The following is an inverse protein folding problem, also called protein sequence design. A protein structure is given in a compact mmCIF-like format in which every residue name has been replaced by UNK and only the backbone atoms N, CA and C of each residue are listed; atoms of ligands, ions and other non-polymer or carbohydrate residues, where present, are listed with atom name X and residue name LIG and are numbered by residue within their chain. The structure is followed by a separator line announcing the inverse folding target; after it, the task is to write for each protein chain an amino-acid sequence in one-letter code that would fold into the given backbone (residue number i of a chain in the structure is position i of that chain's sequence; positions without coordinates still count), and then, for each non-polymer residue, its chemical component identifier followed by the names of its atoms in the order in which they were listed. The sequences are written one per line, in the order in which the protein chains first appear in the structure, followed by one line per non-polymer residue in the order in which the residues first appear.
data_IF_391532154009
#
_entry.id   IF_391532154009
#
_cell.length_a   1.000
_cell.length_b   1.000
_cell.length_c   1.000
_cell.angle_alpha   90.00
_cell.angle_beta   90.00
_cell.angle_gamma   90.00
#
_symmetry.space_group_name_H-M   'P 1'
#
loop_
_entity.id
_entity.type
_entity.pdbx_description
1 polymer ?
#
# COMPACT_ATOMS: atom_id res chain seq x y z
N UNK A 1 8.39 10.28 -7.58
CA UNK A 1 7.99 8.86 -8.06
C UNK A 1 7.36 8.60 -8.63
N UNK A 2 7.58 7.18 -9.33
CA UNK A 2 6.66 7.31 -10.56
C UNK A 2 4.85 6.76 -9.71
N UNK A 3 4.25 7.29 -11.30
CA UNK A 3 2.63 7.04 -10.52
C UNK A 3 2.80 5.74 -9.96
N UNK A 4 2.76 4.49 -10.49
CA UNK A 4 2.69 2.95 -10.21
C UNK A 4 2.67 2.99 -8.89
N UNK A 5 4.09 3.43 -8.52
CA UNK A 5 5.10 2.67 -7.12
C UNK A 5 4.41 3.55 -5.96
N UNK A 6 3.65 5.08 -6.43
CA UNK A 6 2.69 5.61 -5.03
C UNK A 6 1.58 5.46 -5.18
N UNK A 7 0.80 4.44 -6.33
CA UNK A 7 -0.89 3.39 -5.96
C UNK A 7 0.13 2.17 -5.03
N UNK A 8 1.00 1.70 -5.05
CA UNK A 8 1.46 0.43 -4.69
C UNK A 8 1.74 0.67 -3.33
N UNK A 9 2.72 1.84 -2.74
CA UNK A 9 2.87 1.99 -1.61
C UNK A 9 1.75 2.37 -0.97
N UNK A 10 0.89 3.53 -1.15
CA UNK A 10 -0.49 3.60 -0.89
C UNK A 10 -1.23 1.75 -0.11
N UNK A 11 -1.24 1.63 -1.64
CA UNK A 11 -1.68 -0.06 -1.21
C UNK A 11 -3.43 -0.09 -1.14
N UNK A 12 -4.15 1.35 -1.03
CA UNK A 12 -5.83 1.36 -1.22
C UNK A 12 -5.97 3.03 -2.18
N UNK A 13 -6.63 2.43 -3.35
CA UNK A 13 -7.07 3.40 -4.02
C UNK A 13 -8.63 3.69 -4.24
N UNK A 14 -8.65 4.97 -3.34
CA UNK A 14 -10.55 5.33 -3.04
C UNK A 14 -10.75 5.52 -4.50
N UNK A 15 -12.03 4.72 -5.17
CA UNK A 15 -12.72 5.03 -6.00
C UNK A 15 -14.02 5.96 -5.71
N UNK A 16 -13.68 7.40 -6.33
CA UNK A 16 -15.12 8.31 -6.10
C UNK A 16 -15.87 8.74 -6.79
N UNK A 17 -16.99 8.93 -6.76
CA UNK A 17 -17.96 9.63 -7.47
C UNK A 17 -18.35 11.05 -6.70
N UNK A 18 -17.88 12.13 -7.64
CA UNK A 18 -18.27 12.96 -7.01
C UNK A 18 -19.78 14.06 -7.63
N UNK A 19 -20.72 14.40 -7.44
CA UNK A 19 -22.06 15.01 -8.03
C UNK A 19 -21.85 16.35 -8.07
N UNK A 20 -21.30 17.26 -7.17
CA UNK A 20 -20.82 18.13 -7.10
C UNK A 20 -19.19 19.17 -6.92
N UNK A 21 -18.88 19.84 -7.81
CA UNK A 21 -17.67 20.38 -7.91
C UNK A 21 -17.11 20.47 -6.55
N UNK A 22 -17.97 21.12 -6.43
CA UNK A 22 -17.50 22.03 -4.60
C UNK A 22 -17.00 20.77 -3.47
N UNK A 23 -17.48 19.33 -3.92
CA UNK A 23 -16.83 18.67 -2.70
C UNK A 23 -15.27 17.89 -3.32
N UNK A 24 -15.15 18.74 -4.31
CA UNK A 24 -13.90 17.43 -4.46
C UNK A 24 -12.35 17.87 -3.56
N UNK A 25 -12.40 19.02 -3.62
CA UNK A 25 -11.37 19.34 -2.52
C UNK A 25 -11.43 19.12 -1.05
N UNK A 26 -12.72 19.14 -0.93
CA UNK A 26 -13.07 18.78 0.81
C UNK A 26 -12.47 17.28 0.95
N UNK A 27 -13.22 16.13 -0.32
CA UNK A 27 -13.29 14.74 -0.23
C UNK A 27 -11.59 14.55 -0.30
N UNK A 28 -10.97 15.16 -1.00
CA UNK A 28 -9.59 15.10 -1.65
C UNK A 28 -8.52 15.09 0.20
N UNK A 29 -9.15 16.59 0.22
CA UNK A 29 -8.22 16.58 1.90
C UNK A 29 -8.48 15.46 3.29
N UNK A 30 -9.86 15.34 2.82
CA UNK A 30 -9.82 14.12 4.35
C UNK A 30 -9.43 13.39 4.01
N UNK A 31 -9.04 12.79 2.19
CA UNK A 31 -8.09 11.23 2.15
C UNK A 31 -6.77 11.27 2.53
N UNK A 32 -6.47 12.88 2.34
CA UNK A 32 -5.04 13.01 3.45
C UNK A 32 -4.62 13.08 4.39
N UNK A 33 -5.71 13.59 5.19
CA UNK A 33 -5.42 14.02 6.92
C UNK A 33 -5.55 12.70 7.00
N UNK A 34 -6.27 11.57 6.37
CA UNK A 34 -6.13 9.74 6.82
C UNK A 34 -5.10 9.35 6.53
N UNK A 35 -3.98 10.15 5.64
CA UNK A 35 -2.93 9.31 4.85
C UNK A 35 -3.14 8.66 3.80
N UNK A 36 -4.00 8.68 3.13
CA UNK A 36 -4.35 8.50 1.31
C UNK A 36 -4.39 9.48 0.79
N UNK A 37 -2.83 9.58 -0.34
CA UNK A 37 -2.48 10.35 -0.94
C UNK A 37 -2.61 10.53 -2.68
N UNK A 38 -3.99 9.22 -2.77
CA UNK A 38 -3.67 9.01 -4.22
C UNK A 38 -5.75 8.36 -4.29
N UNK A 39 -6.29 8.90 -5.31
CA UNK A 39 -7.84 8.90 -5.40
C UNK A 39 -7.90 8.84 -6.92
N UNK A 40 -9.19 7.92 -7.19
CA UNK A 40 -9.49 7.70 -8.60
C UNK A 40 -10.72 8.60 -8.79
N UNK A 41 -11.33 9.83 -9.11
CA UNK A 41 -12.47 10.35 -9.61
C UNK A 41 -13.03 9.82 -11.13
N UNK A 42 -14.11 9.11 -10.88
CA UNK A 42 -14.74 8.50 -11.98
C UNK A 42 -15.29 9.71 -12.93
N UNK A 43 -15.97 9.14 -14.24
CA UNK A 43 -16.23 9.55 -15.23
C UNK A 43 -17.53 9.21 -15.01
N UNK A 44 -18.46 8.84 -14.44
CA UNK A 44 -19.59 8.32 -14.22
C UNK A 44 -20.70 9.67 -14.08
N UNK A 45 -20.08 10.60 -13.80
CA UNK A 45 -21.09 12.19 -13.54
C UNK A 45 -20.72 12.72 -14.02
N UNK A 46 -21.82 14.33 -14.70
CA UNK A 46 -21.33 15.44 -15.66
C UNK A 46 -20.12 16.00 -14.75
N UNK A 47 -20.09 15.91 -13.83
CA UNK A 47 -19.06 16.61 -12.65
C UNK A 47 -17.85 16.12 -12.54
N UNK A 48 -17.29 14.89 -13.43
CA UNK A 48 -16.03 13.86 -13.17
C UNK A 48 -14.87 14.97 -13.35
N UNK A 49 -14.90 15.60 -14.79
CA UNK A 49 -14.20 16.15 -15.14
C UNK A 49 -13.86 17.46 -14.27
N UNK A 50 -14.44 18.11 -13.88
CA UNK A 50 -14.27 19.51 -13.28
C UNK A 50 -13.71 19.06 -12.05
N UNK A 51 -14.28 17.97 -11.38
CA UNK A 51 -14.03 17.32 -10.20
C UNK A 51 -12.66 17.08 -10.16
N UNK A 52 -12.35 16.72 -11.02
CA UNK A 52 -10.46 16.32 -11.56
C UNK A 52 -9.89 17.53 -11.07
N UNK A 53 -10.27 17.96 -12.19
CA UNK A 53 -9.39 19.52 -12.23
C UNK A 53 -9.69 20.39 -10.90
N UNK A 54 -10.48 20.58 -9.83
CA UNK A 54 -10.19 21.25 -8.59
C UNK A 54 -9.43 20.63 -7.48
N UNK A 55 -9.92 19.32 -7.73
CA UNK A 55 -8.84 18.24 -6.71
C UNK A 55 -7.54 18.06 -7.13
N UNK A 56 -7.11 18.52 -8.68
CA UNK A 56 -5.93 18.91 -8.84
C UNK A 56 -5.00 19.98 -8.35
N UNK A 57 -5.68 20.84 -8.15
CA UNK A 57 -5.68 22.05 -8.21
C UNK A 57 -5.40 22.49 -6.74
N UNK A 58 -6.62 22.17 -6.09
CA UNK A 58 -6.55 22.50 -4.68
C UNK A 58 -5.69 21.57 -3.40
N UNK A 59 -5.62 20.57 -3.91
CA UNK A 59 -4.96 19.28 -3.13
C UNK A 59 -3.61 18.91 -4.12
N UNK A 60 -2.24 19.83 -4.22
CA UNK A 60 -0.77 19.17 -4.94
C UNK A 60 -0.36 18.00 -4.47
N UNK A 61 -0.81 17.88 -3.64
CA UNK A 61 -0.35 16.21 -2.65
C UNK A 61 -1.24 15.36 -3.37
N UNK A 62 -1.90 15.43 -3.66
CA UNK A 62 -2.87 14.19 -3.94
C UNK A 62 -2.78 13.76 -5.51
N UNK A 63 -2.66 12.71 -5.31
CA UNK A 63 -2.45 11.94 -6.70
C UNK A 63 -3.86 11.64 -7.13
N UNK A 64 -4.08 12.55 -7.88
CA UNK A 64 -5.53 12.05 -8.76
C UNK A 64 -5.30 11.37 -10.13
N UNK A 65 -6.56 10.18 -10.12
CA UNK A 65 -6.50 9.85 -11.02
C UNK A 65 -8.33 9.94 -12.46
N UNK A 66 -7.98 9.34 -13.26
CA UNK A 66 -9.43 9.12 -13.58
C UNK A 66 -10.07 7.97 -13.84
N UNK A 67 -11.31 7.69 -12.94
CA UNK A 67 -11.95 6.63 -13.31
C UNK A 67 -12.58 6.43 -14.26
N UNK A 68 -13.12 4.98 -14.59
CA UNK A 68 -14.57 4.97 -15.93
C UNK A 68 -13.99 5.70 -17.29
N UNK A 69 -12.93 5.50 -17.44
CA UNK A 69 -12.23 6.26 -19.13
C UNK A 69 -12.90 4.73 -19.93
N UNK A 70 -13.49 5.31 -20.43
CA UNK A 70 -13.49 4.49 -21.77
C UNK A 70 -13.49 4.66 -23.07
N UNK A 71 -12.66 6.05 -23.39
CA UNK A 71 -12.40 6.16 -25.18
C UNK A 71 -11.12 6.65 -24.99
N UNK A 72 -10.19 6.99 -25.85
CA UNK A 72 -9.46 7.52 -26.18
C UNK A 72 -9.36 9.19 -26.14
N UNK A 73 -10.80 9.78 -26.15
CA UNK A 73 -10.81 11.01 -26.37
C UNK A 73 -11.37 11.37 -24.49
N UNK A 74 -11.65 10.31 -23.74
CA UNK A 74 -12.43 10.77 -22.29
C UNK A 74 -10.53 11.08 -21.97
N UNK A 75 -10.03 9.83 -22.09
CA UNK A 75 -8.41 9.97 -21.74
C UNK A 75 -7.73 11.20 -21.49
N UNK A 76 -7.65 11.84 -22.87
CA UNK A 76 -7.32 12.90 -23.18
C UNK A 76 -8.03 14.10 -22.44
N UNK A 77 -8.92 14.19 -22.29
CA UNK A 77 -9.74 15.15 -21.83
C UNK A 77 -9.90 15.23 -19.96
N UNK A 78 -9.89 14.01 -19.34
CA UNK A 78 -8.74 14.02 -18.08
C UNK A 78 -7.50 14.45 -17.87
N UNK A 79 -6.70 13.61 -18.76
CA UNK A 79 -5.81 14.38 -18.74
C UNK A 79 -5.03 16.24 -18.73
N UNK A 80 -5.91 16.57 -19.70
CA UNK A 80 -6.21 18.49 -19.37
C UNK A 80 -7.04 18.82 -18.52
N UNK A 81 -7.46 18.03 -17.77
CA UNK A 81 -8.04 18.41 -16.62
C UNK A 81 -7.13 18.03 -15.32
N UNK A 82 -5.79 17.43 -15.34
CA UNK A 82 -4.90 17.22 -14.18
C UNK A 82 -4.81 15.78 -14.09
N UNK A 83 -5.58 14.76 -14.75
CA UNK A 83 -5.52 13.60 -13.84
C UNK A 83 -4.21 13.31 -14.39
N UNK A 84 -3.24 12.47 -13.43
CA UNK A 84 -2.10 11.86 -13.35
C UNK A 84 -1.99 10.43 -13.85
N UNK A 85 -2.90 9.68 -13.62
CA UNK A 85 -3.25 8.17 -14.32
C UNK A 85 -4.62 8.13 -14.73
N UNK A 86 -4.48 6.95 -15.41
CA UNK A 86 -5.63 6.67 -15.85
C UNK A 86 -6.31 5.09 -15.55
N UNK A 87 -7.62 5.11 -15.35
CA UNK A 87 -8.71 3.31 -15.00
C UNK A 87 -9.53 3.32 -15.67
N UNK A 88 -9.42 2.60 -16.81
CA UNK A 88 -10.74 1.77 -17.52
C UNK A 88 -11.62 0.92 -16.34
N UNK A 89 -13.18 0.59 -17.28
CA UNK A 89 -13.67 -0.75 -16.61
C UNK A 89 -13.00 -1.98 -17.60
N UNK A 90 -12.51 -1.60 -18.44
CA UNK A 90 -12.25 -2.71 -19.66
C UNK A 90 -11.05 -2.47 -20.22
N UNK A 91 -10.38 -3.36 -21.21
CA UNK A 91 -9.29 -2.79 -22.21
C UNK A 91 -9.77 -2.46 -23.24
N UNK A 92 -9.08 -1.67 -23.61
CA UNK A 92 -9.53 -0.36 -25.29
C UNK A 92 -7.88 -0.49 -25.33
N UNK A 93 -7.67 -1.06 -26.83
CA UNK A 93 -6.11 -1.41 -27.02
C UNK A 93 -5.67 0.11 -27.73
N UNK A 94 -6.57 0.95 -28.62
CA UNK A 94 -5.85 2.19 -28.83
C UNK A 94 -5.94 3.02 -27.94
N UNK A 95 -6.72 3.22 -26.65
CA UNK A 95 -6.35 4.33 -25.51
C UNK A 95 -5.13 3.43 -24.15
N UNK A 96 -4.90 2.47 -24.40
CA UNK A 96 -4.07 1.37 -23.56
C UNK A 96 -2.34 2.03 -24.70
N UNK A 97 -2.52 1.64 -25.78
CA UNK A 97 -1.50 1.68 -26.04
C UNK A 97 -0.94 3.21 -26.49
N UNK A 98 -2.27 4.51 -26.57
CA UNK A 98 -1.75 5.86 -26.53
C UNK A 98 -1.13 6.14 -25.31
N UNK A 99 -1.53 5.60 -24.02
CA UNK A 99 -0.91 5.47 -22.59
C UNK A 99 0.53 5.38 -22.61
N UNK A 100 0.49 4.48 -23.15
CA UNK A 100 2.19 3.65 -22.95
C UNK A 100 2.58 4.15 -23.50
N UNK A 101 2.44 4.65 -24.91
CA UNK A 101 3.24 5.53 -26.23
C UNK A 101 3.27 7.05 -25.24
N UNK A 102 3.08 7.56 -24.73
CA UNK A 102 2.92 9.00 -24.03
C UNK A 102 3.18 8.89 -22.44
N UNK A 103 3.88 7.71 -22.04
CA UNK A 103 4.48 7.58 -20.72
C UNK A 103 3.25 8.05 -19.38
N UNK A 104 2.37 7.96 -19.86
CA UNK A 104 0.51 7.58 -19.25
C UNK A 104 0.60 6.52 -18.04
N UNK A 105 0.57 6.19 -16.58
CA UNK A 105 0.34 5.62 -16.06
C UNK A 105 -1.50 4.95 -16.46
N UNK A 106 -1.70 3.84 -16.97
CA UNK A 106 -2.80 3.59 -17.12
C UNK A 106 -3.28 1.81 -16.68
N UNK A 107 -4.22 1.64 -15.68
CA UNK A 107 -4.34 0.61 -15.02
C UNK A 107 -6.05 0.21 -15.72
N UNK A 108 -6.01 -0.61 -16.92
CA UNK A 108 -6.65 -1.29 -17.65
C UNK A 108 -7.84 -2.40 -17.18
N UNK A 109 -9.15 -2.63 -16.92
CA UNK A 109 -9.69 -3.57 -16.57
C UNK A 109 -9.63 -4.92 -17.62
N UNK A 110 -9.24 -5.74 -17.05
CA UNK A 110 -8.90 -7.57 -17.17
C UNK A 110 -9.32 -8.70 -16.56
N UNK A 111 -10.24 -9.25 -16.83
CA UNK A 111 -10.66 -10.19 -16.01
C UNK A 111 -10.43 -11.63 -16.81
N UNK A 112 -9.91 -11.57 -18.50
CA UNK A 112 -9.62 -12.99 -19.07
C UNK A 112 -8.80 -13.26 -19.46
N UNK A 113 -8.18 -14.33 -19.92
CA UNK A 113 -6.50 -14.79 -20.01
C UNK A 113 -5.95 -13.66 -21.53
N UNK A 114 -7.38 -13.61 -22.36
CA UNK A 114 -6.97 -12.82 -23.56
C UNK A 114 -6.83 -11.17 -23.34
N UNK A 115 -7.61 -10.91 -21.88
CA UNK A 115 -7.61 -9.53 -22.49
C UNK A 115 -5.97 -9.00 -21.31
N UNK A 116 -5.83 -9.93 -20.17
CA UNK A 116 -4.70 -10.12 -20.00
C UNK A 116 -3.30 -10.12 -20.72
N UNK A 117 -3.27 -10.85 -21.58
CA UNK A 117 -2.46 -11.09 -23.01
C UNK A 117 -2.47 -9.60 -23.81
N UNK A 118 -3.06 -9.46 -24.29
CA UNK A 118 -3.71 -8.17 -24.76
C UNK A 118 -3.00 -6.74 -23.94
N UNK A 119 -3.29 -6.92 -22.74
CA UNK A 119 -2.56 -5.10 -22.11
C UNK A 119 -1.16 -6.02 -21.71
N UNK A 120 -0.06 -7.17 -21.46
CA UNK A 120 0.43 -7.45 -21.26
C UNK A 120 1.40 -7.22 -22.68
N UNK A 121 1.38 -7.93 -23.93
CA UNK A 121 1.76 -7.14 -24.77
C UNK A 121 2.23 -5.67 -25.34
N UNK A 122 1.25 -4.96 -24.70
CA UNK A 122 1.64 -3.24 -24.50
C UNK A 122 2.58 -3.74 -23.32
N UNK A 123 2.97 -4.33 -22.90
CA UNK A 123 3.69 -4.04 -21.31
C UNK A 123 3.15 -3.35 -19.89
N UNK A 124 1.84 -3.15 -20.03
CA UNK A 124 1.07 -3.38 -19.00
C UNK A 124 0.86 -4.38 -17.97
N UNK A 125 1.68 -4.51 -17.15
CA UNK A 125 1.43 -5.36 -15.84
C UNK A 125 0.85 -5.23 -14.62
N UNK A 126 0.20 -3.25 -14.71
CA UNK A 126 -0.74 -3.69 -13.31
C UNK A 126 -2.32 -3.32 -13.87
N UNK A 127 -3.21 -4.44 -13.30
CA UNK A 127 -4.29 -4.25 -14.44
C UNK A 127 -5.36 -4.36 -12.97
N UNK A 128 -6.72 -3.92 -13.50
CA UNK A 128 -7.87 -3.50 -12.29
C UNK A 128 -7.85 -5.05 -13.12
N UNK A 129 -9.14 -5.76 -11.86
CA UNK A 129 -9.68 -6.70 -11.65
C UNK A 129 -11.32 -6.45 -11.39
N UNK A 130 -12.08 -6.29 -12.16
CA UNK A 130 -13.53 -5.52 -11.73
C UNK A 130 -14.39 -6.08 -12.47
N UNK A 131 -15.47 -6.27 -11.41
CA UNK A 131 -16.09 -6.27 -10.10
C UNK A 131 -15.11 -7.44 -9.34
N UNK A 132 -14.68 -7.29 -8.34
CA UNK A 132 -13.65 -8.46 -7.97
C UNK A 132 -14.32 -9.32 -7.54
N UNK A 133 -15.72 -9.56 -6.82
CA UNK A 133 -16.33 -10.36 -6.12
C UNK A 133 -16.98 -10.64 -6.95
N UNK A 134 -17.55 -10.58 -7.54
CA UNK A 134 -18.64 -10.99 -8.96
C UNK A 134 -17.74 -12.03 -9.71
N UNK A 135 -16.49 -12.09 -10.16
CA UNK A 135 -15.44 -12.46 -11.34
C UNK A 135 -14.94 -13.48 -10.27
N UNK A 136 -14.57 -13.72 -8.78
CA UNK A 136 -14.60 -15.04 -8.06
C UNK A 136 -13.11 -14.53 -7.01
N UNK A 137 -13.15 -13.07 -7.17
CA UNK A 137 -12.25 -12.44 -6.06
C UNK A 137 -10.67 -13.26 -6.20
N UNK A 138 -10.04 -13.40 -5.07
CA UNK A 138 -8.66 -14.24 -4.95
C UNK A 138 -8.67 -15.20 -5.46
N UNK A 139 -9.56 -16.18 -5.90
CA UNK A 139 -9.40 -17.09 -6.07
C UNK A 139 -9.41 -17.34 -7.61
N UNK A 140 -9.85 -16.64 -8.35
CA UNK A 140 -9.67 -16.04 -9.90
C UNK A 140 -8.27 -15.13 -10.34
N UNK A 141 -8.01 -14.35 -9.63
CA UNK A 141 -6.45 -13.92 -9.60
C UNK A 141 -5.26 -14.44 -9.27
N UNK A 142 -5.98 -15.50 -8.02
CA UNK A 142 -4.21 -16.48 -8.19
C UNK A 142 -4.48 -17.66 -9.30
N UNK A 143 -5.44 -17.87 -9.68
CA UNK A 143 -5.68 -18.91 -10.68
C UNK A 143 -5.19 -18.46 -12.28
N UNK A 144 -5.37 -16.81 -12.39
CA UNK A 144 -4.50 -15.89 -13.32
C UNK A 144 -3.58 -15.40 -13.50
N UNK A 145 -2.88 -15.49 -12.13
CA UNK A 145 -1.47 -14.84 -11.66
C UNK A 145 -0.36 -16.26 -12.20
N UNK A 146 -0.73 -17.99 -12.25
CA UNK A 146 0.00 -18.81 -12.35
C UNK A 146 0.40 -18.97 -13.81
N UNK A 147 0.01 -18.81 -15.13
CA UNK A 147 0.38 -18.56 -16.27
C UNK A 147 0.97 -16.89 -16.58
N UNK A 148 0.28 -16.01 -15.96
CA UNK A 148 1.13 -14.41 -15.97
C UNK A 148 1.90 -14.20 -14.91
N UNK A 149 3.22 -14.51 -14.78
CA UNK A 149 3.52 -14.34 -13.39
C UNK A 149 4.33 -13.00 -13.03
N UNK A 150 4.07 -11.99 -14.22
CA UNK A 150 4.41 -10.72 -13.90
C UNK A 150 3.44 -10.24 -14.21
N UNK A 151 2.10 -10.27 -14.07
CA UNK A 151 1.00 -9.52 -13.58
C UNK A 151 0.51 -9.29 -12.10
N UNK A 152 0.07 -7.98 -12.04
CA UNK A 152 -0.57 -7.85 -10.57
C UNK A 152 -1.64 -7.13 -10.80
N UNK A 153 -2.42 -7.49 -9.91
CA UNK A 153 -4.02 -6.76 -10.10
C UNK A 153 -4.45 -5.40 -8.58
N UNK A 154 -5.08 -4.97 -9.41
CA UNK A 154 -5.93 -3.89 -8.07
C UNK A 154 -7.32 -4.65 -8.25
N UNK A 155 -7.87 -5.41 -7.38
CA UNK A 155 -9.04 -5.57 -6.96
C UNK A 155 -9.66 -4.39 -6.87
N UNK A 156 -11.35 -4.51 -7.64
CA UNK A 156 -12.32 -3.34 -7.37
C UNK A 156 -13.49 -3.88 -7.22
N UNK A 157 -14.62 -3.50 -6.03
CA UNK A 157 -15.75 -4.17 -5.98
C UNK A 157 -15.34 -5.29 -5.10
N UNK A 158 -16.45 -5.53 -3.77
CA UNK A 158 -16.81 -6.30 -3.01
C UNK A 158 -15.23 -6.31 -1.78
N UNK A 159 -14.21 -5.11 -1.82
CA UNK A 159 -13.41 -5.06 -0.37
C UNK A 159 -13.57 -4.00 -0.28
N UNK A 160 -13.57 -4.26 1.49
CA UNK A 160 -13.95 -3.50 1.99
C UNK A 160 -12.69 -3.56 3.37
N UNK A 161 -12.67 -2.92 4.37
CA UNK A 161 -12.06 -3.05 5.60
C UNK A 161 -11.78 -4.41 6.66
N UNK A 162 -13.07 -5.09 6.40
CA UNK A 162 -12.57 -6.75 6.91
C UNK A 162 -12.18 -7.75 6.36
N UNK A 163 -11.85 -7.16 4.47
CA UNK A 163 -11.33 -8.10 3.49
C UNK A 163 -9.62 -7.52 3.25
N UNK A 164 -9.66 -6.38 3.36
CA UNK A 164 -8.69 -5.71 2.64
C UNK A 164 -7.12 -6.58 3.35
N UNK A 165 -7.07 -6.77 4.21
CA UNK A 165 -5.82 -6.92 4.71
C UNK A 165 -5.56 -8.54 4.32
N UNK A 166 -6.19 -9.46 3.95
CA UNK A 166 -6.01 -10.96 2.82
C UNK A 166 -5.75 -10.59 1.70
N UNK A 167 -6.65 -9.25 0.90
CA UNK A 167 -6.32 -8.71 -0.55
C UNK A 167 -4.94 -8.87 -0.55
N UNK A 168 -4.49 -7.37 -0.02
CA UNK A 168 -3.20 -6.91 0.52
C UNK A 168 -1.99 -8.22 0.55
N UNK A 169 -2.32 -9.19 1.45
CA UNK A 169 -1.23 -10.24 1.75
C UNK A 169 -0.99 -10.84 0.36
N UNK A 170 -1.86 -11.13 -0.60
CA UNK A 170 -1.70 -11.82 -1.94
C UNK A 170 -0.29 -11.19 -2.64
N UNK A 171 0.62 -11.86 -2.77
CA UNK A 171 1.79 -11.60 -4.00
C UNK A 171 1.18 -10.74 -5.69
N UNK A 172 0.39 -11.50 -5.68
CA UNK A 172 -0.73 -10.80 -7.38
C UNK A 172 -1.32 -9.66 -6.82
N UNK A 173 -1.48 -9.47 -5.47
CA UNK A 173 -2.25 -7.72 -5.75
C UNK A 173 -1.20 -6.43 -5.37
N UNK A 174 -1.66 -5.55 -6.49
CA UNK A 174 -0.77 -4.40 -6.25
C UNK A 174 -0.87 -3.51 -5.49
N UNK A 175 -2.34 -3.02 -5.11
CA UNK A 175 -3.51 -2.12 -4.38
C UNK A 175 -4.52 -2.56 -4.39
N UNK A 176 -5.15 -2.16 -3.98
CA UNK A 176 -7.09 -2.40 -3.74
C UNK A 176 -7.78 -1.24 -3.91
N UNK A 177 -9.04 -1.36 -4.97
CA UNK A 177 -9.46 -0.43 -5.39
C UNK A 177 -10.88 0.06 -4.17
N UNK A 178 -11.15 0.77 -4.01
CA UNK A 178 -12.23 0.97 -3.00
C UNK A 178 -12.98 2.02 -2.94
N UNK A 179 -14.19 2.09 -2.44
CA UNK A 179 -15.63 2.87 -2.78
C UNK A 179 -15.96 2.87 -1.62
N UNK A 180 -15.85 2.39 -0.62
CA UNK A 180 -16.14 2.50 1.03
C UNK A 180 -15.85 3.61 1.70
N UNK A 181 -14.56 3.78 1.33
CA UNK A 181 -13.31 4.97 1.67
C UNK A 181 -14.13 6.60 1.82
N UNK A 182 -14.54 6.47 0.56
CA UNK A 182 -15.57 7.80 0.14
C UNK A 182 -17.14 7.63 -0.55
N UNK A 183 -17.64 6.73 0.40
CA UNK A 183 -18.86 6.76 -0.33
C UNK A 183 -19.56 7.72 -0.82
N UNK A 184 -20.55 7.43 -1.85
CA UNK A 184 -20.70 8.91 -2.42
C UNK A 184 -22.08 9.78 -1.43
N UNK A 185 -23.17 8.74 -0.90
CA UNK A 185 -23.56 9.41 0.45
C UNK A 185 -22.71 10.16 1.57
N UNK A 186 -22.11 10.11 1.80
CA UNK A 186 -20.97 10.72 2.68
C UNK A 186 -20.23 11.93 2.16
N UNK A 187 -19.89 11.65 1.22
CA UNK A 187 -19.62 13.06 -0.02
C UNK A 187 -20.89 14.06 -0.13
N UNK A 188 -22.02 13.91 -0.65
CA UNK A 188 -23.08 14.49 -0.42
C UNK A 188 -23.86 14.59 0.23
N UNK A 189 -23.48 14.23 1.56
CA UNK A 189 -23.54 14.98 3.52
C UNK A 189 -22.82 15.94 3.58
N UNK A 190 -21.54 15.74 3.10
CA UNK A 190 -20.42 16.71 3.35
C UNK A 190 -19.64 15.84 4.83
N UNK A 191 -19.96 14.25 5.26
CA UNK A 191 -19.07 13.93 5.81
C UNK A 191 -17.88 13.78 6.14
N UNK A 192 -16.78 14.56 5.82
CA UNK A 192 -15.48 14.68 5.13
C UNK A 192 -14.43 13.89 6.92
N UNK A 193 -15.47 13.52 7.53
CA UNK A 193 -14.51 13.81 9.10
C UNK A 193 -14.48 12.15 9.07
N UNK A 194 -16.11 11.20 8.80
CA UNK A 194 -16.03 10.32 8.22
C UNK A 194 -14.95 9.38 7.22
N UNK A 195 -14.76 10.29 6.14
CA UNK A 195 -14.02 9.64 5.06
C UNK A 195 -12.61 9.65 5.97
N UNK A 196 -11.80 10.63 6.19
CA UNK A 196 -10.82 10.98 7.28
C UNK A 196 -10.84 9.70 8.14
N UNK A 197 -11.45 9.23 8.88
CA UNK A 197 -11.37 7.73 9.67
C UNK A 197 -11.25 6.93 9.10
N UNK A 198 -11.98 6.69 7.95
CA UNK A 198 -12.47 5.09 7.24
C UNK A 198 -11.12 4.85 6.63
N UNK A 199 -10.21 6.68 5.65
CA UNK A 199 -8.98 6.61 5.08
C UNK A 199 -7.47 6.02 6.15
N UNK A 200 -8.10 6.51 7.31
CA UNK A 200 -6.90 6.19 8.25
C UNK A 200 -6.78 5.19 8.49
N UNK A 201 -8.13 4.23 9.38
CA UNK A 201 -8.03 2.45 8.83
C UNK A 201 -8.01 1.96 8.12
N UNK A 202 -8.03 2.09 6.82
CA UNK A 202 -7.49 1.25 5.62
C UNK A 202 -6.46 1.58 5.81
N UNK A 203 -5.71 2.59 6.14
CA UNK A 203 -4.16 2.93 6.16
C UNK A 203 -3.22 2.09 7.46
N UNK A 204 -4.25 1.83 8.31
CA UNK A 204 -3.81 1.25 9.21
C UNK A 204 -3.55 -0.30 9.37
N UNK A 205 -4.99 -0.68 8.75
CA UNK A 205 -4.80 -2.30 8.06
C UNK A 205 -3.68 -2.71 7.17
N UNK A 206 -3.39 -1.66 6.28
CA UNK A 206 -2.59 -1.83 4.52
C UNK A 206 -1.31 -2.33 5.77
N UNK A 207 -1.11 -1.39 6.71
CA UNK A 207 0.36 -1.26 7.33
C UNK A 207 0.77 -2.14 8.03
N UNK A 208 0.08 -2.55 9.13
CA UNK A 208 -0.54 -4.04 10.13
C UNK A 208 0.71 -3.29 11.36
N UNK A 209 1.23 -2.47 11.91
CA UNK A 209 2.37 -2.18 12.62
C UNK A 209 1.88 -3.06 13.59
N UNK A 210 2.61 -3.92 14.21
CA UNK A 210 2.18 -4.39 15.23
C UNK A 210 4.43 -4.71 16.17
N UNK A 211 4.34 -4.87 17.65
CA UNK A 211 5.48 -5.42 18.40
C UNK A 211 5.76 -6.80 18.01
N UNK A 212 7.00 -6.70 17.18
CA UNK A 212 8.22 -7.77 16.90
C UNK A 212 8.19 -8.55 18.18
N UNK A 213 9.19 -7.74 18.20
CA UNK A 213 10.44 -8.20 19.74
C UNK A 213 10.86 -6.95 20.21
N UNK A 214 12.09 -6.82 21.17
CA UNK A 214 12.24 -6.35 21.83
C UNK A 214 13.58 -7.08 22.03
N UNK A 215 15.22 -6.15 21.74
CA UNK A 215 16.48 -6.78 21.56
C UNK A 215 17.18 -6.14 22.23
N UNK A 216 18.54 -6.81 23.15
CA UNK A 216 18.81 -6.20 24.05
C UNK A 216 20.41 -6.14 23.32
N UNK A 217 21.15 -5.71 23.91
CA UNK A 217 22.28 -5.78 23.46
C UNK A 217 23.52 -6.09 24.71
N UNK A 218 24.27 -7.09 24.52
CA UNK A 218 25.20 -7.46 25.49
C UNK A 218 26.43 -7.76 25.04
N UNK A 219 27.17 -7.80 25.50
CA UNK A 219 28.77 -7.46 24.95
C UNK A 219 29.04 -8.94 24.33
N UNK A 220 28.66 -10.04 25.10
CA UNK A 220 28.97 -11.10 24.23
C UNK A 220 28.14 -12.76 24.54
N UNK A 221 28.84 -14.00 23.96
CA UNK A 221 27.66 -14.88 23.57
C UNK A 221 27.16 -14.98 25.17
N UNK A 222 27.99 -15.40 26.00
CA UNK A 222 27.53 -15.91 27.78
C UNK A 222 26.33 -14.90 28.22
N UNK A 223 27.19 -13.91 28.16
CA UNK A 223 25.88 -12.63 28.80
C UNK A 223 24.46 -13.14 28.50
N UNK A 224 24.44 -13.17 26.80
CA UNK A 224 23.32 -13.05 26.27
C UNK A 224 22.55 -14.35 26.34
N UNK A 225 23.26 -15.19 26.79
CA UNK A 225 22.75 -16.62 27.09
C UNK A 225 22.14 -16.35 28.90
N UNK A 226 22.95 -16.16 29.08
CA UNK A 226 22.29 -16.08 30.92
C UNK A 226 20.91 -15.33 30.32
N UNK A 227 21.19 -14.06 30.10
CA UNK A 227 19.59 -13.23 30.48
C UNK A 227 18.43 -14.40 29.35
N UNK A 228 18.46 -14.66 28.50
CA UNK A 228 17.52 -16.03 28.23
C UNK A 228 17.12 -16.77 29.07
N UNK A 229 18.35 -17.62 29.70
CA UNK A 229 17.90 -18.57 30.87
C UNK A 229 17.47 -18.01 31.87
N UNK A 230 17.45 -16.38 32.51
CA UNK A 230 16.60 -16.31 33.02
C UNK A 230 15.25 -15.43 33.14
N UNK A 231 15.38 -15.30 31.99
CA UNK A 231 13.79 -15.32 31.16
C UNK A 231 13.42 -16.83 31.49
N UNK A 232 13.88 -17.80 31.02
CA UNK A 232 13.44 -19.07 31.28
C UNK A 232 13.20 -19.15 32.59
N UNK A 233 14.27 -19.27 33.44
CA UNK A 233 13.45 -19.41 34.91
C UNK A 233 12.50 -18.77 35.41
N UNK A 234 11.94 -17.64 35.13
CA UNK A 234 11.04 -16.65 35.56
C UNK A 234 10.23 -17.05 35.21
N UNK A 235 9.87 -17.03 34.12
CA UNK A 235 8.45 -16.82 33.29
C UNK A 235 8.24 -18.17 32.26
N UNK A 236 8.84 -19.43 32.04
CA UNK A 236 8.96 -20.36 31.73
C UNK A 236 9.03 -20.17 29.60
N UNK A 237 9.81 -19.09 29.49
CA UNK A 237 9.90 -18.54 28.00
C UNK A 237 10.81 -19.62 27.27
N UNK A 238 10.48 -20.39 26.30
CA UNK A 238 11.65 -21.19 25.46
C UNK A 238 12.64 -20.59 25.35
N UNK A 239 14.08 -21.20 25.60
CA UNK A 239 15.11 -20.87 25.36
C UNK A 239 15.43 -21.02 23.35
N UNK A 240 15.59 -20.14 23.05
CA UNK A 240 15.96 -20.40 21.39
C UNK A 240 17.56 -19.51 20.67
N UNK A 241 18.57 -20.52 20.83
CA UNK A 241 19.82 -20.15 20.29
C UNK A 241 19.74 -19.57 19.27
N UNK A 242 20.37 -18.55 18.60
CA UNK A 242 20.51 -18.16 17.23
C UNK A 242 22.14 -17.74 16.88
N UNK A 243 22.68 -17.37 15.62
CA UNK A 243 24.03 -17.71 15.23
C UNK A 243 24.44 -15.82 16.06
N UNK A 244 23.62 -14.38 15.82
CA UNK A 244 24.45 -13.63 15.79
C UNK A 244 23.05 -13.05 17.71
N UNK A 245 22.22 -13.81 17.80
CA UNK A 245 21.26 -13.52 19.53
C UNK A 245 20.58 -14.71 18.97
N UNK A 246 20.64 -14.96 21.16
CA UNK A 246 19.54 -15.80 21.83
C UNK A 246 17.90 -14.89 22.02
N UNK A 247 17.01 -15.94 21.87
CA UNK A 247 15.27 -15.58 22.53
C UNK A 247 15.29 -16.20 23.50
N UNK A 248 14.36 -15.46 23.87
CA UNK A 248 13.51 -15.56 25.08
C UNK A 248 12.26 -15.93 24.85
N UNK A 249 11.89 -17.23 24.24
CA UNK A 249 10.18 -16.97 23.56
C UNK A 249 10.46 -16.24 22.53
N UNK A 250 9.55 -15.64 21.67
CA UNK A 250 9.29 -14.53 20.68
C UNK A 250 9.51 -13.36 20.49
N UNK A 251 9.42 -13.11 21.59
CA UNK A 251 9.22 -11.33 22.05
C UNK A 251 10.35 -10.88 22.65
N UNK A 252 11.84 -11.48 22.89
CA UNK A 252 12.76 -10.86 23.97
C UNK A 252 13.99 -11.37 23.00
N UNK A 253 14.86 -10.73 22.18
CA UNK A 253 15.79 -10.72 21.51
C UNK A 253 17.31 -10.40 22.47
N UNK A 254 18.52 -11.67 22.78
CA UNK A 254 19.10 -10.84 23.23
C UNK A 254 20.60 -11.09 22.52
N UNK A 255 21.20 -9.81 22.22
CA UNK A 255 22.19 -10.30 20.90
C UNK A 255 23.58 -10.78 21.86
N UNK A 256 24.18 -11.62 21.06
CA UNK A 256 25.66 -11.46 21.67
C UNK A 256 27.08 -10.80 21.28
N UNK A 257 26.55 -9.43 20.73
CA UNK A 257 27.63 -8.49 20.76
C UNK A 257 26.70 -7.02 20.63
N UNK A 258 27.04 -6.34 21.17
CA UNK A 258 26.38 -4.54 21.13
C UNK A 258 26.83 -4.50 19.32
N UNK A 259 25.39 -3.74 18.67
CA UNK A 259 24.99 -3.40 18.03
C UNK A 259 23.89 -1.80 17.78
N UNK A 260 22.99 -2.00 17.57
CA UNK A 260 22.52 -0.06 16.78
C UNK A 260 21.67 -0.19 18.32
N UNK A 261 21.55 1.25 18.60
CA UNK A 261 20.91 1.50 20.05
C UNK A 261 21.47 1.07 21.32
N UNK A 262 21.39 1.90 21.53
CA UNK A 262 22.08 2.55 23.42
C UNK A 262 21.51 1.16 23.97
N UNK A 263 20.38 0.64 24.40
CA UNK A 263 19.83 -0.12 24.86
C UNK A 263 19.69 -1.49 24.15
N UNK A 264 19.95 -1.55 22.71
CA UNK A 264 19.34 -2.24 21.93
C UNK A 264 18.30 -2.13 21.08
N UNK A 265 17.35 -2.64 20.27
CA UNK A 265 16.60 -2.19 18.99
C UNK A 265 14.79 -2.79 19.92
N UNK A 266 13.70 -2.21 19.17
CA UNK A 266 12.49 -2.70 18.83
C UNK A 266 12.77 -3.05 17.08
N UNK A 267 11.88 -3.98 17.05
CA UNK A 267 10.97 -4.68 15.92
C UNK A 267 9.60 -4.26 15.94
N UNK A 268 9.13 -3.78 14.78
CA UNK A 268 7.77 -3.41 14.41
C UNK A 268 8.03 -4.20 12.99
N UNK A 269 6.50 -4.62 13.76
CA UNK A 269 6.11 -6.00 12.06
C UNK A 269 5.12 -5.18 11.38
N UNK A 270 5.29 -5.28 9.79
CA UNK A 270 4.47 -4.38 9.35
C UNK A 270 4.01 -5.65 8.29
N UNK A 271 2.91 -5.68 7.35
CA UNK A 271 2.35 -6.46 6.05
C UNK A 271 3.19 -5.89 5.12
N UNK A 272 4.04 -5.17 4.81
CA UNK A 272 4.93 -4.43 3.78
C UNK A 272 5.57 -3.31 3.95
N UNK A 273 6.61 -3.88 4.22
CA UNK A 273 8.16 -2.98 5.14
C UNK A 273 8.21 -1.80 3.91
N UNK A 274 8.28 -1.96 2.25
CA UNK A 274 8.18 -0.85 1.65
C UNK A 274 7.21 -0.10 1.36
N UNK A 275 6.05 -0.26 2.52
CA UNK A 275 4.72 0.72 2.23
C UNK A 275 4.77 1.56 3.81
N UNK A 276 5.71 0.64 4.88
CA UNK A 276 5.67 1.40 5.77
C UNK A 276 6.93 2.43 5.84
N UNK A 277 7.82 2.01 5.21
CA UNK A 277 9.18 2.91 5.01
C UNK A 277 8.56 4.53 4.10
N UNK A 278 8.12 4.16 3.31
CA UNK A 278 6.91 5.18 2.04
C UNK A 278 5.98 6.53 3.50
N UNK A 279 5.27 5.52 3.81
CA UNK A 279 4.32 6.05 5.01
C UNK A 279 5.16 6.82 6.04
N UNK A 280 6.38 6.09 6.66
CA UNK A 280 7.16 6.62 8.27
C UNK A 280 8.09 8.31 7.28
N UNK A 281 8.64 8.04 6.29
CA UNK A 281 8.73 9.02 5.42
C UNK A 281 8.62 9.82 4.97
N UNK A 282 6.88 10.09 4.68
CA UNK A 282 5.92 10.81 5.12
C UNK A 282 5.64 11.88 5.95
N UNK A 283 6.33 11.04 7.35
CA UNK A 283 6.19 11.66 8.71
C UNK A 283 7.52 12.36 9.00
N UNK A 284 8.53 12.65 8.12
CA UNK A 284 9.96 12.88 8.61
C UNK A 284 10.25 11.64 9.48
N UNK A 285 10.39 10.52 9.38
CA UNK A 285 11.25 9.80 10.01
C UNK A 285 11.92 8.61 8.26
N UNK A 286 13.17 8.62 8.75
CA UNK A 286 13.77 8.12 7.36
C UNK A 286 14.46 6.70 7.98
N UNK A 287 14.69 6.09 6.71
CA UNK A 287 15.27 4.01 6.73
C UNK A 287 16.77 4.33 6.57
N UNK A 288 17.59 3.89 7.22
CA UNK A 288 18.85 3.42 7.07
C UNK A 288 19.26 2.51 5.93
N UNK A 289 19.28 2.72 4.90
CA UNK A 289 19.61 2.15 3.31
C UNK A 289 20.48 1.27 3.91
N UNK A 290 21.72 1.14 4.59
CA UNK A 290 22.97 0.34 4.57
C UNK A 290 22.27 -0.71 5.35
N UNK A 291 21.23 -0.77 5.89
CA UNK A 291 20.99 -1.69 7.01
C UNK A 291 19.84 -2.61 6.58
N UNK A 292 19.62 -2.23 5.31
CA UNK A 292 18.34 -3.12 4.40
C UNK A 292 18.75 -4.62 4.16
N UNK A 293 18.10 -5.37 4.27
CA UNK A 293 17.99 -6.84 4.27
C UNK A 293 16.86 -7.31 3.20
N UNK A 294 17.21 -8.13 2.25
CA UNK A 294 16.74 -8.80 1.24
C UNK A 294 16.34 -9.96 1.47
N UNK A 295 14.42 -10.50 1.40
CA UNK A 295 14.46 -11.97 1.19
C UNK A 295 13.58 -12.32 0.30
N UNK A 296 13.77 -13.23 -0.90
CA UNK A 296 13.40 -13.17 -2.55
C UNK A 296 13.25 -12.23 -2.89
N UNK A 297 14.39 -11.26 -2.77
CA UNK A 297 14.51 -10.05 -3.32
C UNK A 297 13.71 -9.18 -3.18
N UNK A 298 12.90 -9.00 -2.14
CA UNK A 298 11.87 -8.37 -1.60
C UNK A 298 12.44 -7.62 -0.17
N UNK A 299 12.77 -6.30 0.14
CA UNK A 299 12.90 -5.99 1.51
C UNK A 299 12.01 -5.90 2.63
N UNK A 300 13.07 -6.98 3.51
CA UNK A 300 12.30 -7.80 4.43
C UNK A 300 12.16 -7.11 6.18
N UNK A 301 13.32 -6.12 5.67
CA UNK A 301 13.85 -5.80 7.15
C UNK A 301 14.66 -4.48 7.36
N UNK A 302 14.30 -3.26 7.45
CA UNK A 302 15.16 -2.41 7.73
C UNK A 302 15.29 -1.62 8.84
N UNK A 303 16.05 -0.76 9.42
CA UNK A 303 16.56 0.16 10.60
C UNK A 303 16.08 1.89 9.99
N UNK A 304 15.45 2.55 10.78
CA UNK A 304 15.06 3.92 10.97
C UNK A 304 16.56 4.38 11.63
N UNK A 305 16.88 6.00 10.79
CA UNK A 305 17.83 6.63 11.47
C UNK A 305 17.76 6.86 12.87
N UNK A 306 16.83 6.94 13.34
CA UNK A 306 16.49 8.17 14.14
C UNK A 306 16.25 6.93 15.57
N UNK A 307 17.00 7.02 16.82
CA UNK A 307 16.55 6.26 18.05
C UNK A 307 15.40 6.40 18.85
N UNK A 308 14.56 5.66 19.39
CA UNK A 308 13.36 6.19 20.22
C UNK A 308 13.71 5.56 21.70
N UNK A 309 13.93 7.08 22.41
CA UNK A 309 14.25 6.02 24.09
C UNK A 309 15.67 5.12 23.97
N UNK A 310 16.67 5.72 22.87
CA UNK A 310 17.98 5.11 23.23
C UNK A 310 17.77 3.64 22.36
N UNK A 311 16.95 3.18 22.08
CA UNK A 311 16.20 1.99 21.16
C UNK A 311 17.01 2.24 19.28
N UNK A 312 17.59 1.31 18.87
CA UNK A 312 17.02 1.42 17.62
C UNK A 312 16.03 0.58 17.27
N UNK A 313 15.22 1.54 15.64
CA UNK A 313 14.14 1.11 15.60
C UNK A 313 14.43 0.33 14.55
N UNK A 314 13.66 -1.05 14.06
CA UNK A 314 13.54 -1.48 12.63
C UNK A 314 12.13 -2.13 12.37
N UNK A 315 11.66 -2.29 10.65
CA UNK A 315 10.76 -2.56 10.38
C UNK A 315 11.01 -4.09 10.04
N UNK A 316 10.31 -4.82 10.03
CA UNK A 316 10.47 -6.50 9.62
C UNK A 316 8.79 -7.07 8.86
N UNK A 317 9.22 -7.72 7.75
CA UNK A 317 8.33 -8.01 7.40
C UNK A 317 7.29 -9.01 7.56
N UNK A 318 5.95 -9.34 7.94
CA UNK A 318 5.38 -10.36 8.39
C UNK A 318 5.34 -11.61 7.76
#
# INVERSE_FOLDING_TARGET
MKVLERLGNVGVVPVVVIEDVAQAVPAAGALLRGGVDVMEITLRTPAGLEAIRAAAAGCPDMLVGAGTVTTLAQCKQALEAGAQFIVSPGFDREMVAWCVENGVAVTPGCVTPTEIMAAAALGVNVLKFFPANVYGGLEAMKALSGPFGGVRFIPTGGVDAKNLAEYLAAPFVFAVGGSWLCAKKDIAEGKFGQIEKLAAEARAIALGFELGHVGLNRPDAEDSMAIVEQFNRAFGLAVKPGASSNFAGSAVEVMKSMYLGEHGHIAIKTNSVPRAVDYLKKRGFAADESTAKYKNGALAAIYLTESFGGFAVHLVQK
#
